data_IF_439139736889
#
_entry.id   IF_439139736889
#
_cell.length_a   1.000
_cell.length_b   1.000
_cell.length_c   1.000
_cell.angle_alpha   90.00
_cell.angle_beta   90.00
_cell.angle_gamma   90.00
#
_symmetry.space_group_name_H-M   'P 1'
#
loop_
_entity.id
_entity.type
_entity.pdbx_description
1 polymer ?
#
# COMPACT_ATOMS: atom_id res chain seq x y z
N UNK A 1 3.17 -2.56 -18.09
CA UNK A 1 3.89 -1.74 -17.47
C UNK A 1 3.83 -0.20 -17.34
N UNK A 2 2.32 0.35 -17.92
CA UNK A 2 2.20 2.09 -17.61
C UNK A 2 1.23 2.15 -15.95
N UNK A 3 0.85 1.35 -15.98
CA UNK A 3 0.28 1.15 -14.75
C UNK A 3 1.11 0.85 -13.29
N UNK A 4 2.13 0.10 -13.85
CA UNK A 4 3.36 -0.34 -12.70
C UNK A 4 4.14 0.87 -12.30
N UNK A 5 4.61 1.75 -13.26
CA UNK A 5 5.04 2.85 -13.13
C UNK A 5 4.63 3.87 -12.58
N UNK A 6 3.04 4.33 -12.90
CA UNK A 6 2.30 5.23 -11.94
C UNK A 6 1.89 4.74 -10.31
N UNK A 7 1.93 3.53 -9.92
CA UNK A 7 2.31 3.08 -8.63
C UNK A 7 3.65 3.16 -8.21
N UNK A 8 4.60 3.48 -8.85
CA UNK A 8 6.06 3.78 -8.09
C UNK A 8 6.19 5.60 -8.12
N UNK A 9 5.34 6.00 -8.95
CA UNK A 9 5.28 7.65 -9.18
C UNK A 9 4.99 8.00 -8.25
N UNK A 10 3.22 7.69 -7.64
CA UNK A 10 2.23 8.55 -6.56
C UNK A 10 1.54 7.37 -6.01
N UNK A 11 1.30 7.38 -4.33
CA UNK A 11 0.32 6.56 -3.63
C UNK A 11 -1.19 6.42 -3.91
N UNK A 12 -1.38 7.44 -5.01
CA UNK A 12 -3.12 8.06 -5.30
C UNK A 12 -3.91 6.54 -5.92
N UNK A 13 -3.02 5.67 -6.46
CA UNK A 13 -3.59 4.95 -7.25
C UNK A 13 -3.48 3.16 -6.48
N UNK A 14 -2.92 3.37 -5.19
CA UNK A 14 -2.60 2.22 -4.72
C UNK A 14 -3.62 1.90 -3.98
N UNK A 15 -3.92 0.42 -4.16
CA UNK A 15 -5.32 -0.36 -3.72
C UNK A 15 -5.28 -0.04 -1.79
N UNK A 16 -6.30 -0.03 -1.19
CA UNK A 16 -6.63 0.62 0.17
C UNK A 16 -5.37 -0.51 0.97
N UNK A 17 -5.62 -1.85 0.54
CA UNK A 17 -5.44 -3.20 1.36
C UNK A 17 -3.78 -2.91 1.10
N UNK A 18 -2.86 -2.26 0.00
CA UNK A 18 -1.38 -2.86 -0.36
C UNK A 18 -1.17 -1.01 0.66
N UNK A 19 -1.81 -0.17 0.64
CA UNK A 19 -1.58 1.31 1.49
C UNK A 19 -1.47 0.68 3.00
N UNK A 20 -2.26 -0.41 3.35
CA UNK A 20 -2.24 -0.77 4.64
C UNK A 20 -0.81 -1.70 4.86
N UNK A 21 -0.90 -2.28 3.88
CA UNK A 21 0.52 -2.97 4.12
C UNK A 21 1.93 -2.28 4.24
N UNK A 22 2.10 -1.57 3.51
CA UNK A 22 3.04 -0.17 2.86
C UNK A 22 3.15 0.66 4.65
N UNK A 23 1.95 0.88 4.70
CA UNK A 23 1.73 1.21 6.19
C UNK A 23 2.35 1.18 7.32
N UNK A 24 1.80 -0.41 7.63
CA UNK A 24 2.34 -1.17 8.63
C UNK A 24 4.06 -0.96 8.91
N UNK A 25 4.40 -1.58 7.66
CA UNK A 25 5.73 -1.28 7.19
C UNK A 25 6.81 -0.02 7.38
N UNK A 26 5.99 0.99 7.09
CA UNK A 26 6.60 2.39 7.33
C UNK A 26 6.45 3.03 8.23
N UNK A 27 5.59 2.41 9.73
CA UNK A 27 5.29 2.57 10.93
C UNK A 27 6.33 2.05 11.68
N UNK A 28 6.60 0.57 11.40
CA UNK A 28 7.30 -0.29 11.99
C UNK A 28 8.74 0.05 11.96
N UNK A 29 9.43 0.59 11.09
CA UNK A 29 10.61 1.31 10.50
C UNK A 29 10.77 2.51 10.78
N UNK A 30 9.82 3.10 10.85
CA UNK A 30 10.26 4.75 11.69
C UNK A 30 10.08 4.87 13.48
N UNK A 31 9.51 3.46 13.89
CA UNK A 31 9.41 3.18 15.64
C UNK A 31 10.90 2.63 15.78
N UNK A 32 11.40 2.19 15.01
CA UNK A 32 12.94 1.04 15.30
C UNK A 32 13.87 2.42 14.89
N UNK A 33 13.84 2.70 13.94
CA UNK A 33 14.64 3.83 13.79
C UNK A 33 14.93 4.99 14.75
N UNK A 34 13.63 5.76 15.03
CA UNK A 34 13.23 6.52 16.27
C UNK A 34 14.08 6.31 17.60
N UNK A 35 13.64 4.71 18.09
CA UNK A 35 14.42 4.00 19.01
C UNK A 35 15.68 4.28 18.99
N UNK A 36 16.53 3.67 17.84
CA UNK A 36 18.02 3.38 17.55
C UNK A 36 18.67 5.22 17.89
N UNK A 37 17.88 5.95 16.93
CA UNK A 37 18.41 7.24 17.42
C UNK A 37 18.40 8.08 18.48
N UNK A 38 16.80 7.60 19.06
CA UNK A 38 17.00 8.34 20.80
C UNK A 38 18.15 7.41 21.72
N UNK A 39 18.89 6.35 21.91
CA UNK A 39 19.91 6.12 22.09
C UNK A 39 21.21 6.74 22.00
N UNK A 40 21.45 7.01 20.71
CA UNK A 40 22.76 7.27 19.98
C UNK A 40 22.57 8.72 19.92
N UNK A 41 21.70 9.78 20.06
CA UNK A 41 21.96 10.94 20.35
C UNK A 41 21.63 11.07 21.75
N UNK A 42 21.69 10.30 22.61
CA UNK A 42 22.35 10.32 24.28
C UNK A 42 23.59 9.82 24.30
N UNK A 43 23.74 8.58 23.66
CA UNK A 43 25.29 8.35 23.34
C UNK A 43 26.30 9.13 23.19
N UNK A 44 25.94 10.05 22.30
CA UNK A 44 27.13 10.35 21.61
C UNK A 44 27.30 12.39 22.57
N UNK A 45 26.35 12.01 23.91
CA UNK A 45 26.64 13.07 24.46
C UNK A 45 28.57 13.57 25.55
N UNK A 46 28.31 11.86 25.42
CA UNK A 46 29.72 11.82 25.85
C UNK A 46 30.73 12.56 24.80
N UNK A 47 30.67 11.83 23.68
CA UNK A 47 31.66 12.31 23.10
C UNK A 47 31.68 13.98 22.74
N UNK A 48 30.71 14.48 22.66
CA UNK A 48 30.50 16.24 22.92
C UNK A 48 31.21 16.63 24.35
N UNK A 49 30.86 15.64 25.41
CA UNK A 49 32.13 16.30 26.36
C UNK A 49 33.09 16.19 25.96
N UNK A 50 33.71 15.25 25.30
CA UNK A 50 35.21 14.79 25.28
C UNK A 50 35.73 16.13 24.06
N UNK A 51 35.05 16.03 23.36
CA UNK A 51 35.75 16.86 22.16
C UNK A 51 35.26 19.09 22.59
N UNK A 52 34.14 18.71 22.86
CA UNK A 52 33.71 19.75 23.17
C UNK A 52 34.32 20.83 24.64
N UNK A 53 34.64 22.12 24.71
CA UNK A 53 34.54 22.76 25.91
C UNK A 53 33.40 23.19 27.09
N UNK A 54 33.63 23.28 28.23
CA UNK A 54 32.39 22.62 29.26
C UNK A 54 31.27 23.63 28.75
N UNK A 55 31.10 24.91 28.77
CA UNK A 55 30.58 25.65 28.24
C UNK A 55 29.77 25.59 27.05
N UNK A 56 30.20 24.97 25.56
CA UNK A 56 29.42 24.31 24.81
C UNK A 56 28.79 23.02 24.73
N UNK A 57 29.70 22.14 25.44
CA UNK A 57 29.35 20.74 25.24
C UNK A 57 27.78 20.82 26.08
N UNK A 58 27.77 21.49 27.33
CA UNK A 58 26.83 21.56 28.31
C UNK A 58 25.32 21.49 27.47
N UNK A 59 25.43 23.43 26.44
CA UNK A 59 24.43 23.65 25.58
C UNK A 59 24.22 22.99 24.65
N UNK A 60 25.14 21.59 23.74
CA UNK A 60 24.96 20.83 22.82
C UNK A 60 23.85 19.51 23.80
N UNK A 61 24.07 19.29 24.67
CA UNK A 61 23.71 18.02 25.72
C UNK A 61 22.29 18.18 25.45
N UNK A 62 22.15 19.59 25.93
CA UNK A 62 20.27 20.04 25.80
C UNK A 62 19.76 19.58 24.60
N UNK A 63 20.44 19.91 23.41
CA UNK A 63 19.86 19.75 22.05
C UNK A 63 19.51 18.28 21.81
N UNK A 64 20.59 17.41 22.09
CA UNK A 64 20.69 15.96 21.93
C UNK A 64 19.35 15.15 23.05
N UNK A 65 19.82 15.74 24.04
CA UNK A 65 18.54 15.50 25.17
C UNK A 65 16.75 15.14 25.04
N UNK A 66 17.01 16.89 24.08
CA UNK A 66 15.28 16.86 23.33
C UNK A 66 15.26 16.36 22.15
N UNK A 67 15.99 16.18 21.01
CA UNK A 67 15.98 15.63 20.47
C UNK A 67 15.85 14.24 20.70
N UNK A 68 16.38 13.32 21.67
CA UNK A 68 16.18 11.90 22.23
C UNK A 68 14.56 12.03 22.23
N UNK A 69 14.90 12.80 23.40
CA UNK A 69 13.47 13.01 24.03
C UNK A 69 12.08 12.53 22.85
N UNK A 70 12.03 13.84 22.03
CA UNK A 70 11.33 14.00 20.98
C UNK A 70 11.33 12.34 19.93
N UNK A 71 12.30 11.59 19.71
CA UNK A 71 12.55 10.38 18.72
C UNK A 71 11.65 9.51 19.87
N UNK A 72 12.42 9.47 21.11
CA UNK A 72 11.20 8.44 22.16
C UNK A 72 9.93 8.73 22.08
N UNK A 73 9.54 9.86 22.17
CA UNK A 73 7.67 10.11 21.63
C UNK A 73 7.35 9.53 20.86
N UNK A 74 7.84 10.25 19.15
CA UNK A 74 7.95 9.25 18.40
C UNK A 74 7.99 7.48 18.47
N UNK A 75 8.34 6.97 18.96
CA UNK A 75 8.90 5.75 19.17
C UNK A 75 7.83 5.00 20.20
N UNK A 76 7.12 5.53 20.90
CA UNK A 76 6.11 5.19 21.97
C UNK A 76 4.72 5.48 21.62
N UNK A 77 4.58 6.31 20.52
CA UNK A 77 3.44 7.37 20.33
C UNK A 77 2.38 5.86 19.75
N UNK A 78 1.40 5.78 20.21
CA UNK A 78 0.40 4.74 19.73
C UNK A 78 -0.93 5.37 19.14
N UNK A 79 -0.35 5.56 17.59
CA UNK A 79 -1.05 5.61 16.38
C UNK A 79 -1.82 4.82 15.69
N UNK A 80 -2.55 4.47 14.76
CA UNK A 80 -3.00 3.62 13.76
C UNK A 80 -2.18 3.14 12.94
N UNK A 81 -1.58 2.19 12.54
CA UNK A 81 -0.39 1.53 12.34
C UNK A 81 -0.64 1.80 10.62
N UNK A 82 -2.40 1.38 10.63
CA UNK A 82 -2.90 1.44 8.92
C UNK A 82 -3.20 2.41 8.01
N UNK A 83 -2.81 3.73 8.84
CA UNK A 83 -3.35 4.87 7.56
C UNK A 83 -2.01 5.32 7.37
N UNK A 84 -1.98 5.37 6.04
CA UNK A 84 -0.49 5.75 5.25
C UNK A 84 0.17 7.71 5.77
N UNK A 85 -1.14 7.89 5.53
CA UNK A 85 -0.71 9.44 5.87
C UNK A 85 -0.40 9.74 6.99
N UNK A 86 -0.59 8.97 8.44
CA UNK A 86 -0.58 9.11 9.20
C UNK A 86 1.45 8.48 9.76
N UNK A 87 1.80 7.49 8.99
CA UNK A 87 2.83 7.33 8.71
C UNK A 87 4.11 7.76 8.28
N UNK A 88 3.83 8.63 6.99
CA UNK A 88 3.97 9.61 6.51
C UNK A 88 4.48 10.78 7.20
N UNK A 89 3.37 11.34 8.25
CA UNK A 89 3.99 12.29 8.76
C UNK A 89 4.54 12.32 10.38
N UNK A 90 4.81 10.87 10.54
CA UNK A 90 5.75 10.32 11.59
C UNK A 90 6.85 10.44 11.19
N UNK A 91 7.15 10.12 9.96
CA UNK A 91 8.38 9.83 9.34
C UNK A 91 9.24 11.35 8.76
N UNK A 92 8.03 12.49 8.73
CA UNK A 92 8.43 13.97 8.31
C UNK A 92 8.75 14.37 9.78
N UNK A 93 7.87 14.38 10.94
CA UNK A 93 8.51 14.26 12.10
C UNK A 93 9.76 14.35 12.45
N UNK A 94 10.14 12.71 12.07
CA UNK A 94 11.48 11.97 12.72
C UNK A 94 12.22 13.02 11.91
N UNK A 95 12.46 13.30 10.28
CA UNK A 95 13.16 14.08 9.75
C UNK A 95 13.34 15.62 10.38
N UNK A 96 12.06 15.87 10.44
CA UNK A 96 11.99 17.48 11.57
C UNK A 96 13.32 17.50 12.51
N UNK A 97 12.57 16.54 13.54
CA UNK A 97 13.56 16.83 14.33
C UNK A 97 15.21 16.76 14.47
N UNK A 98 15.29 15.55 13.88
CA UNK A 98 17.14 15.45 13.13
C UNK A 98 17.34 16.65 12.34
N UNK A 99 16.75 17.25 11.86
CA UNK A 99 17.28 18.30 10.77
C UNK A 99 16.76 20.26 11.99
N UNK A 100 16.31 20.23 13.04
CA UNK A 100 16.18 21.04 13.51
C UNK A 100 17.38 21.00 14.33
N UNK A 101 17.40 19.93 15.03
CA UNK A 101 18.97 19.92 15.92
C UNK A 101 19.99 20.09 15.26
N UNK A 102 20.09 19.48 13.77
CA UNK A 102 21.21 20.04 13.03
C UNK A 102 21.38 21.46 12.78
N UNK A 103 20.46 22.15 12.38
CA UNK A 103 20.95 23.62 11.86
C UNK A 103 20.64 24.29 13.60
N UNK A 104 20.37 23.74 14.60
CA UNK A 104 20.46 24.16 15.93
C UNK A 104 21.94 24.16 16.46
N UNK A 105 22.31 23.13 16.33
CA UNK A 105 23.66 22.64 16.91
C UNK A 105 24.80 23.21 15.75
N UNK A 106 24.85 23.68 14.59
CA UNK A 106 25.46 24.07 13.51
C UNK A 106 25.26 25.50 14.04
N UNK A 107 24.28 26.28 14.55
CA UNK A 107 24.31 27.45 14.81
C UNK A 107 25.28 28.21 15.92
N UNK A 108 25.17 27.15 16.90
CA UNK A 108 26.03 27.39 18.12
C UNK A 108 27.37 27.40 17.76
N UNK A 109 27.80 25.96 17.13
CA UNK A 109 29.16 26.06 17.35
C UNK A 109 29.65 26.24 16.09
N UNK A 110 29.20 27.43 14.83
CA UNK A 110 29.67 28.52 14.52
C UNK A 110 29.63 30.23 14.88
N UNK A 111 28.75 29.74 15.78
CA UNK A 111 28.81 31.11 16.55
C UNK A 111 29.87 31.22 17.57
N UNK A 112 30.69 30.12 17.70
CA UNK A 112 31.16 30.28 19.33
C UNK A 112 33.00 30.03 18.22
N UNK A 113 32.70 30.47 17.02
CA UNK A 113 34.37 30.17 16.23
C UNK A 113 34.83 29.28 16.08
N UNK A 114 34.58 28.28 16.37
CA UNK A 114 34.64 26.36 16.07
C UNK A 114 35.19 26.42 14.60
N UNK A 115 36.61 26.04 14.61
CA UNK A 115 36.98 25.59 13.20
C UNK A 115 36.28 24.27 12.49
N UNK A 116 36.62 23.88 11.32
CA UNK A 116 35.84 23.09 10.28
C UNK A 116 36.01 21.17 10.76
N UNK A 117 37.31 21.14 11.61
CA UNK A 117 37.87 20.16 11.92
C UNK A 117 36.60 19.40 13.20
N UNK A 118 36.40 20.11 14.22
CA UNK A 118 35.32 19.68 15.57
C UNK A 118 33.89 19.66 14.83
N UNK A 119 33.88 20.67 14.04
CA UNK A 119 32.10 20.69 13.52
C UNK A 119 32.14 19.87 12.46
N UNK A 120 33.38 19.30 11.47
CA UNK A 120 33.12 17.99 10.87
C UNK A 120 31.98 17.22 11.02
N UNK A 121 32.23 16.20 12.10
CA UNK A 121 31.12 15.61 12.95
C UNK A 121 29.36 15.93 12.82
N UNK A 122 29.25 17.20 12.99
CA UNK A 122 27.98 17.91 12.63
C UNK A 122 27.40 17.90 11.17
N UNK A 123 28.73 18.32 10.41
CA UNK A 123 28.14 18.48 9.25
C UNK A 123 27.86 17.61 8.50
N UNK A 124 27.42 16.14 8.46
CA UNK A 124 27.42 14.80 8.28
C UNK A 124 26.18 14.56 8.42
N UNK A 125 25.47 15.26 9.24
CA UNK A 125 24.36 15.46 9.44
C UNK A 125 22.79 15.16 8.04
N UNK A 126 23.22 16.21 7.63
CA UNK A 126 22.08 16.51 6.47
C UNK A 126 22.60 15.29 5.51
N UNK A 127 23.68 14.65 5.47
CA UNK A 127 23.64 13.18 4.63
C UNK A 127 23.53 12.14 5.08
N UNK A 128 22.92 11.86 6.73
CA UNK A 128 22.78 10.90 6.78
C UNK A 128 21.15 11.09 6.72
N UNK A 129 20.47 11.61 6.89
CA UNK A 129 19.26 12.36 6.86
C UNK A 129 18.51 11.90 5.36
N UNK A 130 19.61 12.85 4.17
CA UNK A 130 19.27 11.84 3.15
C UNK A 130 18.95 10.30 2.78
N UNK A 131 20.40 10.14 3.45
CA UNK A 131 20.76 8.45 3.09
C UNK A 131 19.76 7.40 3.55
N UNK A 132 19.26 8.14 5.31
CA UNK A 132 18.03 7.18 5.98
C UNK A 132 17.10 7.03 5.08
N UNK A 133 16.57 7.76 4.15
CA UNK A 133 15.17 7.63 3.51
C UNK A 133 15.46 6.12 2.50
N UNK A 134 16.31 6.03 2.19
CA UNK A 134 16.76 4.93 1.53
C UNK A 134 16.02 3.23 2.39
N UNK A 135 16.02 3.75 3.74
CA UNK A 135 15.26 2.47 4.32
C UNK A 135 13.80 2.14 4.30
N UNK A 136 13.29 3.54 3.48
CA UNK A 136 11.65 3.46 3.55
C UNK A 136 11.39 3.20 1.85
N UNK A 137 10.13 2.09 1.99
CA UNK A 137 8.96 2.07 0.33
C UNK A 137 8.47 3.53 -0.23
N UNK A 138 9.00 4.70 -0.11
CA UNK A 138 8.42 5.20 -0.74
C UNK A 138 8.56 5.47 -2.07
N UNK A 139 6.79 6.27 -2.60
CA UNK A 139 7.39 6.60 -4.17
C UNK A 139 8.04 7.98 -4.47
N UNK A 140 8.22 8.22 -5.85
CA UNK A 140 8.96 9.04 -6.76
C UNK A 140 9.04 10.30 -5.82
N UNK A 141 7.60 10.89 -6.12
CA UNK A 141 7.08 12.15 -5.25
C UNK A 141 7.14 12.26 -3.87
N UNK A 142 7.44 11.21 -2.63
CA UNK A 142 7.57 11.14 -1.56
C UNK A 142 8.91 11.66 -1.19
N UNK A 143 9.51 10.58 -1.67
CA UNK A 143 11.24 10.31 -1.56
C UNK A 143 11.88 12.10 -2.28
N UNK A 144 11.15 12.36 -3.59
CA UNK A 144 11.78 14.12 -3.96
C UNK A 144 11.37 14.83 -2.90
N UNK A 145 10.06 15.24 -2.36
CA UNK A 145 9.44 15.93 -1.56
C UNK A 145 10.29 15.94 0.00
N UNK A 146 10.79 14.73 0.18
CA UNK A 146 11.97 14.76 1.56
C UNK A 146 13.03 15.49 1.01
N UNK A 147 14.06 14.80 -0.09
CA UNK A 147 15.09 15.10 -0.24
C UNK A 147 15.18 16.53 -0.77
N UNK A 148 14.26 17.59 -1.38
CA UNK A 148 14.30 18.56 -1.73
C UNK A 148 14.19 19.54 -0.17
N UNK A 149 13.14 19.00 0.67
CA UNK A 149 13.30 19.37 1.88
C UNK A 149 14.43 19.69 2.76
N UNK A 150 14.98 18.60 2.55
CA UNK A 150 16.56 18.51 3.28
C UNK A 150 17.51 19.58 2.53
N UNK A 151 17.25 19.13 0.96
CA UNK A 151 18.80 19.91 0.22
C UNK A 151 17.93 21.96 0.37
N UNK A 152 16.87 22.35 1.01
CA UNK A 152 16.30 23.32 1.11
C UNK A 152 16.91 23.62 2.51
N UNK A 153 16.70 22.95 3.30
CA UNK A 153 17.56 23.40 4.45
C UNK A 153 18.46 23.82 4.63
N UNK A 154 19.81 22.70 4.26
CA UNK A 154 21.07 22.91 3.94
C UNK A 154 21.38 24.06 3.10
N UNK A 155 20.44 24.38 2.25
CA UNK A 155 20.43 25.95 1.49
C UNK A 155 20.71 26.99 2.27
N UNK A 156 19.37 27.29 2.66
CA UNK A 156 19.47 28.43 4.02
C UNK A 156 20.50 28.35 4.63
N UNK A 157 21.03 27.07 5.29
CA UNK A 157 21.72 27.09 6.83
C UNK A 157 23.12 27.83 6.04
N UNK A 158 23.22 27.18 4.66
CA UNK A 158 24.73 27.45 4.16
C UNK A 158 24.36 29.39 3.85
N UNK A 159 23.77 29.84 2.86
CA UNK A 159 23.29 30.86 3.31
C UNK A 159 23.26 32.22 4.34
N UNK A 160 22.89 31.38 5.29
CA UNK A 160 22.95 31.90 6.65
C UNK A 160 24.64 31.88 7.39
N UNK A 161 25.10 30.93 7.08
CA UNK A 161 26.61 30.85 7.60
C UNK A 161 27.67 31.36 6.80
N UNK A 162 27.27 32.04 5.36
CA UNK A 162 28.15 32.67 4.37
C UNK A 162 28.92 31.57 3.32
N UNK A 163 28.80 30.54 4.14
CA UNK A 163 29.24 29.20 3.07
C UNK A 163 28.97 29.00 1.33
N UNK A 164 27.62 29.51 1.47
CA UNK A 164 26.99 29.38 0.14
C UNK A 164 28.42 29.89 -0.97
N UNK A 165 28.43 29.35 -2.23
CA UNK A 165 29.07 30.22 -3.26
C UNK A 165 30.34 29.78 -3.12
N UNK A 166 30.96 29.50 -1.76
CA UNK A 166 32.39 28.31 -1.59
C UNK A 166 32.42 26.89 -2.03
N UNK A 167 33.37 26.88 -2.71
CA UNK A 167 33.86 25.69 -2.89
C UNK A 167 32.90 24.31 -2.21
N UNK A 168 33.62 24.29 -0.88
CA UNK A 168 33.28 23.64 -0.06
C UNK A 168 31.32 23.50 0.39
N UNK A 169 30.48 24.55 0.07
CA UNK A 169 29.59 24.40 0.37
C UNK A 169 28.84 24.11 -0.81
N UNK A 170 28.97 24.30 -2.10
CA UNK A 170 28.82 23.73 -3.06
C UNK A 170 28.64 22.23 -3.46
N UNK A 171 30.11 21.94 -3.04
CA UNK A 171 30.14 20.46 -3.04
C UNK A 171 29.31 19.34 -1.99
N UNK A 172 28.93 20.42 -0.46
CA UNK A 172 28.18 19.58 0.15
C UNK A 172 26.44 19.51 -0.84
N UNK A 173 26.25 20.40 -1.62
CA UNK A 173 24.54 20.50 -2.10
C UNK A 173 25.38 19.57 -3.39
N UNK A 174 25.81 19.46 -3.91
CA UNK A 174 26.47 18.47 -4.96
C UNK A 174 26.33 16.87 -4.22
N UNK A 175 26.81 16.66 -3.53
CA UNK A 175 27.19 15.76 -2.60
C UNK A 175 25.31 15.07 -2.12
N UNK A 176 25.24 16.47 -1.07
CA UNK A 176 23.73 15.93 -0.72
C UNK A 176 22.62 15.39 -2.45
N UNK A 177 22.86 16.21 -3.22
CA UNK A 177 21.80 15.33 -4.46
C UNK A 177 22.02 14.47 -4.78
N UNK A 178 23.35 13.62 -4.99
CA UNK A 178 23.70 12.60 -5.39
C UNK A 178 23.27 11.46 -4.56
N UNK A 179 23.24 11.41 -3.24
CA UNK A 179 23.19 10.69 -1.81
C UNK A 179 21.56 10.21 -2.23
N UNK A 180 20.90 11.63 -2.57
CA UNK A 180 19.42 12.18 -1.99
C UNK A 180 18.84 11.26 -3.78
N UNK A 181 19.61 11.12 -5.04
CA UNK A 181 19.13 10.49 -5.99
C UNK A 181 19.80 8.57 -5.59
N UNK A 182 20.17 8.48 -5.21
CA UNK A 182 21.08 7.19 -4.74
C UNK A 182 19.73 6.71 -3.87
N UNK A 183 19.52 7.26 -2.31
CA UNK A 183 18.72 6.96 -1.91
C UNK A 183 17.48 6.73 -2.17
N UNK A 184 16.75 8.03 -2.86
CA UNK A 184 15.43 7.81 -3.94
C UNK A 184 15.80 6.38 -4.82
N UNK A 185 16.90 6.35 -5.26
CA UNK A 185 16.43 4.74 -6.10
C UNK A 185 16.17 3.70 -5.53
N UNK A 186 16.97 3.25 -4.23
CA UNK A 186 16.96 2.55 -3.41
C UNK A 186 15.36 2.15 -2.68
N UNK A 187 14.97 3.23 -2.18
CA UNK A 187 13.72 3.78 -1.62
C UNK A 187 12.48 3.54 -2.59
N UNK A 188 12.41 3.67 -3.68
CA UNK A 188 11.61 2.85 -4.75
C UNK A 188 11.75 1.47 -5.44
N UNK A 189 13.11 1.35 -5.49
CA UNK A 189 13.27 -0.18 -5.46
C UNK A 189 12.91 -1.19 -4.53
N UNK A 190 12.92 -0.17 -3.20
CA UNK A 190 11.90 -1.09 -1.77
C UNK A 190 10.79 -1.04 -1.89
N UNK A 191 9.99 -0.08 -2.37
CA UNK A 191 8.45 -0.03 -2.48
C UNK A 191 8.37 -0.80 -4.02
N UNK A 192 9.03 -1.44 -4.79
CA UNK A 192 8.96 -2.23 -6.34
C UNK A 192 8.75 -3.38 -5.51
N UNK A 193 10.24 -3.70 -4.74
CA UNK A 193 10.08 -5.82 -4.65
C UNK A 193 8.71 -5.47 -3.38
N UNK A 194 8.09 -4.26 -2.88
CA UNK A 194 7.14 -4.85 -1.97
C UNK A 194 5.53 -5.04 -2.43
N UNK A 195 5.46 -4.68 -4.00
CA UNK A 195 4.80 -4.28 -4.68
C UNK A 195 4.32 -5.72 -5.37
N UNK A 196 5.74 -6.10 -6.00
CA UNK A 196 5.54 -7.16 -6.46
C UNK A 196 5.58 -8.63 -4.64
N UNK A 197 6.12 -8.73 -4.24
CA UNK A 197 5.62 -9.89 -3.42
C UNK A 197 3.97 -9.46 -2.87
N UNK A 198 3.25 -8.47 -2.84
CA UNK A 198 1.95 -8.04 -2.78
C UNK A 198 1.43 -8.56 -3.77
N UNK A 199 1.47 -8.55 -4.98
CA UNK A 199 0.82 -8.87 -5.89
C UNK A 199 0.83 -10.26 -5.77
N UNK A 200 1.81 -10.86 -5.49
CA UNK A 200 2.23 -12.24 -5.70
C UNK A 200 1.35 -13.06 -4.56
N UNK A 201 1.09 -12.24 -3.28
CA UNK A 201 0.53 -12.96 -2.42
C UNK A 201 -0.52 -12.58 -2.37
N UNK A 202 -1.39 -11.67 -3.53
CA UNK A 202 -2.92 -11.03 -3.62
C UNK A 202 -3.47 -11.54 -4.54
N UNK A 203 -2.49 -12.50 -6.00
CA UNK A 203 -3.62 -11.76 -7.02
C UNK A 203 -3.44 -13.53 -7.72
N UNK A 204 -4.35 -13.76 -8.21
CA UNK A 204 -4.08 -15.21 -9.26
C UNK A 204 -3.52 -15.12 -10.69
N UNK A 205 -2.29 -16.04 -10.69
CA UNK A 205 -0.93 -16.27 -11.46
C UNK A 205 -1.96 -16.05 -12.68
N UNK A 206 -2.76 -16.88 -13.17
CA UNK A 206 -3.38 -16.77 -14.20
C UNK A 206 -4.70 -16.01 -14.95
N UNK A 207 -5.29 -15.42 -13.97
CA UNK A 207 -6.01 -14.29 -14.10
C UNK A 207 -6.05 -13.05 -14.19
N UNK A 208 -4.81 -12.70 -13.57
CA UNK A 208 -4.67 -11.47 -12.57
C UNK A 208 -5.61 -10.93 -11.80
N UNK A 209 -7.05 -11.74 -11.58
CA UNK A 209 -7.72 -11.30 -10.70
C UNK A 209 -7.57 -11.20 -8.98
N UNK A 210 -7.94 -10.73 -7.74
CA UNK A 210 -7.53 -11.25 -6.45
C UNK A 210 -7.85 -12.64 -6.41
N UNK A 211 -7.19 -13.31 -5.55
CA UNK A 211 -6.36 -14.73 -5.38
C UNK A 211 -7.41 -14.89 -4.10
N UNK A 212 -7.69 -15.90 -3.67
CA UNK A 212 -8.90 -16.36 -2.70
C UNK A 212 -8.41 -15.47 -1.46
N UNK A 213 -7.27 -15.94 -1.20
CA UNK A 213 -6.82 -14.89 0.15
C UNK A 213 -7.21 -13.75 0.09
N UNK A 214 -7.17 -12.80 -1.02
CA UNK A 214 -7.52 -11.55 -0.94
C UNK A 214 -8.96 -11.08 -1.02
N UNK A 215 -9.55 -11.94 -1.58
CA UNK A 215 -11.10 -11.58 -1.50
C UNK A 215 -11.52 -11.63 -0.04
N UNK A 216 -11.42 -13.15 0.63
CA UNK A 216 -11.72 -13.59 1.67
C UNK A 216 -11.48 -12.00 2.85
N UNK A 217 -9.66 -11.20 2.64
CA UNK A 217 -9.82 -10.36 3.80
C UNK A 217 -10.42 -9.32 3.37
N UNK A 218 -10.70 -8.92 2.11
CA UNK A 218 -11.38 -7.83 1.60
C UNK A 218 -12.96 -8.08 2.16
N UNK A 219 -13.74 -9.07 1.93
CA UNK A 219 -15.03 -9.35 2.14
C UNK A 219 -15.10 -9.07 3.88
N UNK A 220 -14.05 -9.71 4.48
CA UNK A 220 -14.29 -9.72 6.19
C UNK A 220 -14.22 -8.04 6.45
N UNK A 221 -13.65 -7.17 5.84
CA UNK A 221 -13.72 -5.14 5.64
C UNK A 221 -14.85 -5.13 5.52
N UNK A 222 -15.08 -5.23 4.31
CA UNK A 222 -16.03 -4.39 3.58
C UNK A 222 -17.45 -4.86 4.69
N UNK A 223 -17.79 -6.12 5.07
CA UNK A 223 -19.02 -6.32 6.22
C UNK A 223 -18.98 -5.66 7.65
N UNK A 224 -17.94 -5.77 8.02
CA UNK A 224 -17.70 -4.58 9.21
C UNK A 224 -17.97 -3.26 8.92
N UNK A 225 -17.38 -2.63 7.57
CA UNK A 225 -17.88 -1.20 7.13
C UNK A 225 -19.31 -0.93 6.94
N UNK A 226 -19.92 -1.89 5.99
CA UNK A 226 -21.69 -2.63 6.14
C UNK A 226 -22.19 -2.43 7.23
N UNK A 227 -21.86 -2.96 8.10
CA UNK A 227 -22.35 -3.10 9.70
C UNK A 227 -22.49 -1.75 9.96
N UNK A 228 -20.92 -1.11 10.19
CA UNK A 228 -21.09 0.35 11.21
C UNK A 228 -21.95 1.46 10.13
N UNK A 229 -21.85 0.97 9.07
CA UNK A 229 -22.48 2.66 8.29
C UNK A 229 -24.00 2.10 8.19
N UNK A 230 -24.25 0.87 8.10
CA UNK A 230 -25.65 0.37 7.33
C UNK A 230 -25.79 0.92 5.98
N UNK A 231 -24.75 0.31 5.71
CA UNK A 231 -25.11 0.48 3.48
C UNK A 231 -25.08 -1.26 3.25
N UNK A 232 -25.50 -1.34 2.38
CA UNK A 232 -25.87 -2.22 1.52
C UNK A 232 -24.81 -3.31 1.22
N UNK A 233 -24.24 -4.55 1.33
CA UNK A 233 -23.35 -5.22 0.52
C UNK A 233 -23.58 -6.14 -0.43
N UNK A 234 -23.47 -6.60 -1.33
CA UNK A 234 -23.60 -7.50 -2.29
C UNK A 234 -22.55 -8.54 -2.62
N UNK A 235 -22.63 -9.78 -2.73
CA UNK A 235 -21.80 -10.94 -3.61
C UNK A 235 -22.73 -11.59 -4.31
N UNK A 236 -21.47 -11.78 -5.49
CA UNK A 236 -21.78 -12.50 -6.41
C UNK A 236 -21.10 -13.58 -6.71
N UNK A 237 -20.91 -14.83 -6.38
CA UNK A 237 -20.45 -15.91 -6.65
C UNK A 237 -20.97 -16.83 -8.24
N UNK A 238 -19.66 -16.86 -8.93
CA UNK A 238 -19.86 -17.25 -10.35
C UNK A 238 -19.04 -18.74 -10.39
N UNK A 239 -19.88 -19.57 -11.22
CA UNK A 239 -19.18 -20.93 -11.61
C UNK A 239 -19.37 -21.16 -13.46
N UNK A 240 -18.19 -21.17 -14.44
CA UNK A 240 -17.80 -21.65 -15.23
C UNK A 240 -19.32 -23.02 -15.50
N UNK A 241 -20.09 -22.80 -16.36
CA UNK A 241 -21.31 -24.13 -16.77
C UNK A 241 -20.28 -25.02 -17.76
N UNK A 242 -20.53 -26.32 -17.22
CA UNK A 242 -19.78 -27.47 -17.27
C UNK A 242 -18.13 -27.16 -18.27
N UNK A 243 -17.30 -26.58 -16.96
CA UNK A 243 -15.89 -26.23 -17.42
C UNK A 243 -15.37 -27.72 -17.70
N UNK A 244 -15.42 -28.44 -16.51
CA UNK A 244 -14.73 -29.65 -17.15
C UNK A 244 -15.25 -30.22 -18.30
N UNK A 245 -15.82 -30.69 -18.86
CA UNK A 245 -16.15 -31.27 -20.15
C UNK A 245 -15.73 -30.17 -21.29
N UNK A 246 -15.70 -29.03 -21.11
CA UNK A 246 -15.26 -28.02 -21.81
C UNK A 246 -13.39 -28.09 -22.08
N UNK A 247 -12.99 -28.62 -20.55
CA UNK A 247 -11.38 -29.18 -21.20
C UNK A 247 -11.13 -30.45 -20.97
N UNK A 248 -12.07 -31.58 -21.25
CA UNK A 248 -11.93 -32.52 -21.92
C UNK A 248 -12.17 -32.61 -23.06
N UNK A 249 -12.94 -31.60 -24.04
CA UNK A 249 -13.51 -31.69 -25.26
C UNK A 249 -12.03 -30.15 -25.57
N UNK A 250 -11.58 -29.56 -25.21
CA UNK A 250 -10.59 -28.71 -25.71
C UNK A 250 -9.54 -28.39 -25.32
N UNK A 251 -8.72 -29.06 -23.82
CA UNK A 251 -7.48 -29.12 -23.82
C UNK A 251 -7.76 -28.07 -22.48
N UNK A 252 -7.14 -28.53 -21.60
CA UNK A 252 -6.27 -27.42 -20.87
C UNK A 252 -6.16 -25.74 -21.34
N UNK A 253 -5.01 -25.73 -21.88
CA UNK A 253 -4.69 -24.14 -22.55
C UNK A 253 -6.03 -23.90 -23.20
N UNK A 254 -6.96 -24.15 -23.64
CA UNK A 254 -7.96 -23.71 -24.30
C UNK A 254 -9.27 -23.12 -23.11
N UNK A 255 -9.45 -23.89 -22.05
CA UNK A 255 -9.74 -23.61 -21.04
C UNK A 255 -9.07 -22.40 -19.98
N UNK A 256 -7.84 -22.85 -20.25
CA UNK A 256 -6.54 -21.26 -19.80
C UNK A 256 -7.27 -19.94 -20.15
N UNK A 257 -7.68 -19.99 -21.46
CA UNK A 257 -8.02 -18.73 -22.53
C UNK A 257 -9.50 -18.09 -22.01
N UNK A 258 -10.77 -19.15 -21.50
CA UNK A 258 -11.41 -18.71 -21.10
C UNK A 258 -11.27 -18.76 -19.53
N UNK A 259 -10.71 -19.07 -18.51
CA UNK A 259 -10.58 -18.51 -17.38
C UNK A 259 -9.64 -16.98 -17.65
N UNK A 260 -9.33 -16.56 -18.09
CA UNK A 260 -8.72 -15.18 -18.66
C UNK A 260 -9.39 -14.28 -19.08
N UNK A 261 -10.48 -14.70 -20.38
CA UNK A 261 -11.75 -14.49 -20.82
C UNK A 261 -12.77 -13.32 -19.49
N UNK A 262 -13.24 -14.57 -19.07
CA UNK A 262 -13.98 -14.40 -18.07
C UNK A 262 -13.54 -13.71 -17.49
N UNK A 263 -12.45 -13.28 -16.85
CA UNK A 263 -11.59 -12.55 -15.52
C UNK A 263 -11.54 -11.24 -15.62
N UNK A 264 -11.60 -10.70 -17.57
CA UNK A 264 -11.61 -9.42 -18.29
C UNK A 264 -13.33 -9.18 -17.94
N UNK A 265 -14.25 -9.63 -18.33
CA UNK A 265 -15.67 -9.77 -18.25
C UNK A 265 -16.06 -8.93 -16.76
N UNK A 266 -15.37 -9.89 -15.83
CA UNK A 266 -15.34 -9.69 -14.91
C UNK A 266 -14.92 -8.46 -14.30
N UNK A 267 -13.66 -7.36 -14.67
CA UNK A 267 -12.83 -6.69 -14.77
C UNK A 267 -13.35 -5.38 -15.01
N UNK A 268 -14.08 -5.63 -16.13
CA UNK A 268 -14.76 -4.56 -17.03
C UNK A 268 -16.56 -4.19 -15.87
N UNK A 269 -17.01 -5.27 -15.51
CA UNK A 269 -17.76 -5.23 -14.74
C UNK A 269 -17.70 -4.28 -13.35
N UNK A 270 -16.90 -5.14 -12.72
CA UNK A 270 -16.40 -4.45 -11.50
C UNK A 270 -15.95 -2.97 -11.60
N UNK A 271 -16.46 -1.94 -11.88
CA UNK A 271 -16.51 -0.35 -13.15
C UNK A 271 -15.86 0.75 -11.64
N UNK A 272 -16.43 0.45 -10.73
CA UNK A 272 -16.11 1.13 -9.39
C UNK A 272 -14.37 0.41 -8.42
N UNK A 273 -14.35 1.34 -7.98
CA UNK A 273 -12.74 1.58 -7.04
C UNK A 273 -12.36 0.25 -5.92
N UNK A 274 -13.98 0.40 -5.57
CA UNK A 274 -14.45 -0.40 -4.28
C UNK A 274 -14.91 -1.47 -4.82
N UNK A 275 -14.89 -1.96 -5.86
CA UNK A 275 -15.55 -3.30 -6.06
C UNK A 275 -14.52 -4.00 -6.07
N UNK A 276 -14.56 -5.58 -6.15
CA UNK A 276 -13.34 -6.38 -5.61
C UNK A 276 -13.70 -7.58 -7.26
N UNK A 277 -13.46 -8.16 -7.88
CA UNK A 277 -13.49 -9.67 -8.47
C UNK A 277 -12.22 -10.20 -8.68
N UNK A 278 -12.27 -11.47 -7.80
CA UNK A 278 -11.61 -12.77 -7.69
C UNK A 278 -11.62 -14.29 -8.30
N UNK A 279 -10.62 -14.45 -8.30
CA UNK A 279 -10.76 -16.25 -8.58
C UNK A 279 -10.74 -16.71 -7.04
N UNK A 280 -12.21 -17.64 -7.09
CA UNK A 280 -12.36 -17.75 -5.58
C UNK A 280 -12.00 -19.74 -5.71
N UNK A 281 -11.90 -19.96 -7.11
CA UNK A 281 -11.98 -21.66 -7.02
C UNK A 281 -10.99 -22.12 -8.49
N UNK A 282 -11.12 -23.47 -8.73
CA UNK A 282 -10.82 -23.35 -10.14
C UNK A 282 -11.17 -22.76 -11.37
N UNK A 283 -12.91 -23.32 -11.36
CA UNK A 283 -13.28 -22.49 -11.90
C UNK A 283 -14.40 -21.45 -11.42
N UNK A 284 -14.09 -21.12 -10.11
CA UNK A 284 -15.28 -20.20 -9.58
C UNK A 284 -14.71 -18.63 -9.10
N UNK A 285 -15.61 -17.78 -9.47
CA UNK A 285 -14.71 -16.74 -9.00
C UNK A 285 -15.79 -16.12 -8.09
N UNK A 286 -15.64 -14.60 -7.18
CA UNK A 286 -16.26 -13.94 -6.25
C UNK A 286 -16.29 -12.30 -6.99
N UNK A 287 -17.66 -11.53 -6.57
CA UNK A 287 -17.08 -10.10 -6.83
C UNK A 287 -17.73 -9.87 -5.80
N UNK A 288 -17.06 -8.75 -4.94
CA UNK A 288 -17.67 -8.15 -4.00
C UNK A 288 -17.70 -6.72 -4.35
N UNK A 289 -19.55 -6.34 -3.78
CA UNK A 289 -19.99 -5.02 -4.69
C UNK A 289 -20.00 -4.26 -3.40
N UNK A 290 -19.59 -3.59 -2.56
CA UNK A 290 -19.94 -2.69 -1.58
C UNK A 290 -21.00 -1.69 -1.45
N UNK A 291 -21.91 -1.44 -1.34
CA UNK A 291 -22.80 0.06 -1.38
C UNK A 291 -23.61 -0.65 -2.49
N UNK A 292 -23.95 -1.82 -3.14
CA UNK A 292 -24.68 -2.30 -3.95
C UNK A 292 -25.82 -3.18 -3.28
N UNK A 293 -27.23 -2.45 -3.90
CA UNK A 293 -28.23 -3.44 -3.25
C UNK A 293 -28.42 -4.32 -4.38
N UNK A 294 -29.46 -5.72 -3.96
CA UNK A 294 -30.26 -6.56 -4.85
C UNK A 294 -30.09 -6.11 -6.39
N UNK A 295 -30.85 -4.94 -6.69
CA UNK A 295 -31.33 -4.78 -8.31
C UNK A 295 -30.09 -3.77 -8.97
N UNK A 296 -29.14 -3.32 -8.05
CA UNK A 296 -27.95 -3.41 -8.58
C UNK A 296 -27.00 -4.47 -8.78
N UNK A 297 -26.94 -5.64 -7.75
CA UNK A 297 -26.09 -6.49 -8.03
C UNK A 297 -26.58 -7.21 -9.07
N UNK A 298 -27.93 -7.48 -9.37
CA UNK A 298 -28.52 -8.36 -10.47
C UNK A 298 -28.46 -7.63 -11.76
N UNK A 299 -28.56 -6.48 -11.83
CA UNK A 299 -27.59 -5.49 -13.01
C UNK A 299 -26.20 -5.75 -13.36
N UNK A 300 -25.33 -6.24 -12.31
CA UNK A 300 -23.55 -6.67 -12.69
C UNK A 300 -23.71 -8.02 -13.09
N UNK A 301 -24.58 -9.17 -12.39
CA UNK A 301 -24.68 -9.97 -12.92
C UNK A 301 -25.29 -10.27 -14.18
N UNK A 302 -26.27 -9.67 -14.68
CA UNK A 302 -26.82 -9.84 -15.97
C UNK A 302 -25.92 -8.79 -17.04
N UNK A 303 -24.81 -7.68 -16.81
CA UNK A 303 -23.68 -7.36 -17.84
C UNK A 303 -22.95 -8.76 -17.56
N UNK A 304 -22.43 -9.28 -17.04
CA UNK A 304 -21.30 -10.57 -16.88
C UNK A 304 -21.71 -11.93 -17.64
N UNK A 305 -22.82 -11.96 -17.66
CA UNK A 305 -23.88 -13.31 -18.27
C UNK A 305 -24.08 -12.28 -20.11
N UNK A 306 -24.24 -11.31 -20.49
CA UNK A 306 -24.38 -11.17 -21.48
C UNK A 306 -22.80 -10.57 -22.32
N UNK A 307 -21.72 -10.34 -21.50
CA UNK A 307 -20.62 -10.39 -21.95
C UNK A 307 -19.92 -11.51 -22.26
N UNK A 308 -20.56 -12.54 -21.22
CA UNK A 308 -20.21 -14.20 -21.84
C UNK A 308 -21.01 -14.90 -23.11
N UNK A 309 -21.94 -14.15 -23.15
CA UNK A 309 -22.96 -14.32 -24.58
C UNK A 309 -21.99 -13.97 -25.39
N UNK A 310 -21.66 -12.58 -25.85
CA UNK A 310 -21.14 -12.00 -26.95
C UNK A 310 -19.66 -12.02 -26.84
N UNK A 311 -18.74 -12.71 -26.02
CA UNK A 311 -17.48 -13.12 -26.68
C UNK A 311 -17.64 -14.59 -26.76
N UNK A 312 -16.30 -14.77 -27.81
CA UNK A 312 -15.90 -16.01 -28.64
C UNK A 312 -14.26 -16.31 -28.31
N UNK A 313 -14.13 -16.95 -27.95
CA UNK A 313 -12.77 -17.45 -27.62
C UNK A 313 -11.86 -18.32 -28.27
N UNK A 314 -10.92 -17.56 -29.24
CA UNK A 314 -10.31 -18.14 -30.67
C UNK A 314 -9.18 -19.66 -29.69
N UNK A 315 -9.68 -20.91 -29.38
CA UNK A 315 -8.51 -21.91 -28.83
C UNK A 315 -7.28 -22.27 -29.86
N UNK A 316 -6.62 -22.77 -29.62
CA UNK A 316 -5.25 -23.16 -30.43
C UNK A 316 -5.92 -23.92 -31.05
N UNK A 317 -6.81 -24.76 -31.28
CA UNK A 317 -7.23 -25.47 -32.35
C UNK A 317 -7.72 -24.43 -33.67
N UNK A 318 -7.76 -22.77 -33.62
CA UNK A 318 -8.00 -22.45 -34.25
C UNK A 318 -9.59 -21.85 -34.41
N UNK A 319 -10.38 -22.92 -33.73
CA UNK A 319 -12.05 -22.87 -33.58
C UNK A 319 -12.41 -21.56 -32.49
N UNK A 320 -13.53 -21.14 -33.09
CA UNK A 320 -13.89 -20.11 -31.94
C UNK A 320 -15.11 -20.61 -31.20
N UNK A 321 -14.89 -20.89 -29.88
CA UNK A 321 -16.14 -21.10 -28.81
C UNK A 321 -16.26 -20.35 -28.00
N UNK A 322 -18.13 -20.84 -27.33
CA UNK A 322 -18.57 -20.01 -26.38
C UNK A 322 -19.09 -20.54 -25.36
N UNK A 323 -19.18 -19.76 -23.98
CA UNK A 323 -18.99 -20.19 -22.85
C UNK A 323 -19.97 -19.29 -21.97
N UNK A 324 -20.68 -20.24 -21.11
CA UNK A 324 -21.85 -19.13 -20.00
C UNK A 324 -21.31 -19.51 -18.43
N UNK A 325 -21.94 -19.01 -17.73
CA UNK A 325 -21.54 -19.16 -16.22
C UNK A 325 -23.18 -18.60 -15.61
N UNK A 326 -23.46 -19.57 -14.77
CA UNK A 326 -24.16 -19.13 -13.45
C UNK A 326 -23.95 -18.60 -12.11
N UNK A 327 -24.65 -18.19 -11.76
CA UNK A 327 -24.53 -16.89 -10.98
C UNK A 327 -25.05 -17.27 -9.52
N UNK A 328 -25.05 -17.03 -8.15
CA UNK A 328 -25.69 -17.13 -7.02
C UNK A 328 -25.00 -16.04 -6.41
N UNK A 329 -26.29 -15.04 -6.22
CA UNK A 329 -26.19 -13.31 -5.98
C UNK A 329 -26.65 -13.25 -4.26
N UNK A 330 -26.14 -13.09 -3.18
CA UNK A 330 -26.66 -12.94 -1.98
C UNK A 330 -26.15 -11.22 -1.34
N UNK A 331 -27.51 -10.85 -0.64
CA UNK A 331 -27.07 -9.41 0.16
C UNK A 331 -27.01 -9.48 1.22
N UNK A 332 -26.29 -8.68 2.07
CA UNK A 332 -25.83 -8.55 3.40
C UNK A 332 -27.45 -7.59 3.74
N UNK A 333 -28.24 -9.07 5.01
CA UNK A 333 -28.93 -8.13 5.63
C UNK A 333 -29.37 -8.22 6.83
N UNK A 334 -28.54 -8.53 7.40
CA UNK A 334 -28.68 -8.20 8.83
C UNK A 334 -27.00 -7.79 9.89
N UNK A 335 -27.18 -7.29 10.86
CA UNK A 335 -26.31 -7.39 11.75
C UNK A 335 -24.93 -7.84 11.94
N UNK A 336 -25.88 -9.23 12.23
CA UNK A 336 -25.18 -10.32 12.91
C UNK A 336 -24.66 -11.19 11.35
N UNK A 337 -25.14 -11.29 10.95
CA UNK A 337 -24.77 -11.97 9.12
C UNK A 337 -23.18 -12.29 9.34
N UNK A 338 -21.90 -13.12 9.27
CA UNK A 338 -20.97 -13.05 9.17
C UNK A 338 -20.87 -13.64 7.39
N UNK A 339 -19.30 -13.47 7.04
CA UNK A 339 -18.84 -14.07 5.71
C UNK A 339 -19.26 -15.24 5.71
N UNK A 340 -19.26 -16.50 6.54
CA UNK A 340 -19.59 -17.85 6.62
C UNK A 340 -20.99 -18.32 5.60
N UNK A 341 -22.12 -16.99 6.57
CA UNK A 341 -23.65 -17.48 6.27
C UNK A 341 -23.99 -16.49 4.62
N UNK A 342 -23.03 -15.49 4.47
CA UNK A 342 -23.45 -14.45 3.50
C UNK A 342 -22.81 -15.54 2.10
N UNK A 343 -21.90 -15.94 2.39
CA UNK A 343 -21.23 -16.76 1.18
C UNK A 343 -22.31 -18.36 0.87
N UNK A 344 -22.51 -18.83 1.76
CA UNK A 344 -23.33 -20.09 1.72
C UNK A 344 -24.45 -19.47 1.43
N UNK A 345 -25.19 -18.73 1.63
CA UNK A 345 -26.27 -18.36 0.58
C UNK A 345 -26.16 -17.72 -0.62
N UNK A 346 -24.77 -17.40 -1.40
CA UNK A 346 -24.35 -17.27 -2.46
C UNK A 346 -24.56 -18.33 -3.11
N UNK A 347 -23.62 -18.90 -2.04
CA UNK A 347 -23.53 -20.66 -2.77
C UNK A 347 -25.07 -21.93 -3.53
N UNK A 348 -25.38 -21.73 -2.38
CA UNK A 348 -26.96 -21.95 -2.45
C UNK A 348 -27.82 -21.68 -3.50
N UNK A 349 -27.93 -20.00 -3.64
CA UNK A 349 -28.38 -19.21 -4.97
C UNK A 349 -27.65 -19.97 -6.00
N UNK A 350 -26.02 -20.31 -6.30
CA UNK A 350 -25.47 -20.90 -7.00
C UNK A 350 -25.96 -22.14 -7.91
N UNK A 351 -26.09 -23.45 -6.72
CA UNK A 351 -26.36 -24.30 -6.60
C UNK A 351 -27.92 -24.25 -7.60
N UNK A 352 -28.72 -23.64 -6.90
CA UNK A 352 -30.37 -23.51 -7.79
C UNK A 352 -29.72 -22.83 -9.16
N UNK A 353 -29.21 -21.96 -9.42
CA UNK A 353 -28.86 -21.32 -10.82
C UNK A 353 -28.07 -22.88 -11.80
N UNK A 354 -27.61 -23.43 -11.02
CA UNK A 354 -26.92 -24.81 -12.14
C UNK A 354 -28.20 -25.52 -12.42
N UNK A 355 -28.82 -25.97 -11.18
CA UNK A 355 -30.53 -26.60 -11.23
C UNK A 355 -31.04 -26.79 -12.21
N UNK A 356 -31.77 -25.09 -12.12
CA UNK A 356 -32.47 -24.36 -12.87
C UNK A 356 -32.27 -24.78 -14.48
N UNK A 357 -31.02 -25.07 -14.98
CA UNK A 357 -30.52 -24.90 -16.26
C UNK A 357 -29.69 -24.13 -16.72
N UNK A 358 -28.71 -23.53 -15.38
CA UNK A 358 -27.69 -23.20 -16.04
C UNK A 358 -27.39 -22.18 -16.69
N UNK A 359 -26.68 -21.04 -16.81
CA UNK A 359 -26.64 -19.78 -17.60
C UNK A 359 -28.06 -18.74 -17.02
N UNK A 360 -27.93 -18.66 -15.77
CA UNK A 360 -28.53 -17.64 -15.03
C UNK A 360 -27.84 -17.46 -13.71
N UNK A 361 -28.74 -15.88 -13.37
CA UNK A 361 -28.80 -15.96 -11.92
C UNK A 361 -29.48 -16.58 -10.88
N UNK A 362 -29.30 -16.43 -9.68
CA UNK A 362 -30.49 -16.67 -8.88
C UNK A 362 -30.20 -16.03 -7.59
N UNK A 363 -30.92 -15.25 -6.96
CA UNK A 363 -31.12 -14.06 -5.60
C UNK A 363 -31.33 -15.23 -4.41
N UNK A 364 -30.33 -15.36 -3.81
CA UNK A 364 -30.27 -16.01 -2.41
C UNK A 364 -31.48 -15.22 -1.22
N UNK A 365 -32.77 -15.99 -0.94
CA UNK A 365 -33.52 -15.49 -0.32
C UNK A 365 -32.89 -14.38 0.98
N UNK A 366 -33.78 -13.61 1.49
CA UNK A 366 -33.05 -13.00 2.99
C UNK A 366 -32.88 -14.07 4.18
N UNK A 367 -32.18 -14.06 4.96
CA UNK A 367 -31.83 -14.73 5.68
C UNK A 367 -32.93 -14.37 6.61
N UNK A 368 -33.71 -16.00 6.83
CA UNK A 368 -34.44 -15.67 8.39
C UNK A 368 -34.07 -15.15 9.36
N UNK A 369 -34.73 -14.14 9.86
CA UNK A 369 -34.22 -13.99 11.57
C UNK A 369 -34.33 -15.13 12.58
N UNK A 370 -32.73 -16.08 12.85
CA UNK A 370 -32.81 -16.55 14.18
C UNK A 370 -33.46 -15.80 15.15
N UNK A 371 -34.79 -16.29 15.76
CA UNK A 371 -35.26 -16.02 16.97
C UNK A 371 -33.97 -16.67 18.11
#
# INVERSE_FOLDING_TARGET
MPEFMNDLFSAGKHSRYFNHTRSYGLFSRVRTIAWILAILQTAWILVDWLLLPEDVSGTIAYGRITASASCLALGIWFSHPYRLEISLIRLLLLVLVLTIFQTWSNFILIGQGFESEVVAGYAFFPFMIITMLAIFPLTILEVAGFAVFVILVELVTQLWTGKFGVVTGLNDLWLLAVLGCIAGWASVNQLSMLLVLYRQATRDPLTGLANRRQVMEQLDGDIRDAHEHNKPLSVLLFDLDKFKSFNDNHGHAAGDLVLKQFARILKDNAARKVDLAGRFGGEEFLMILPGMDEEEAVRVADGVRHGCHDTRVKVPTGEEVSFSTSIGIAVLHDKDEDRTRLLQRADDALYAAKDGGRDRHVVAPKAEKTE
#
